data_IF_519243477699
#
_entry.id   IF_519243477699
#
_cell.length_a   1.000
_cell.length_b   1.000
_cell.length_c   1.000
_cell.angle_alpha   90.00
_cell.angle_beta   90.00
_cell.angle_gamma   90.00
#
_symmetry.space_group_name_H-M   'P 1'
#
loop_
_entity.id
_entity.type
_entity.pdbx_description
1 polymer ?
#
# COMPACT_ATOMS: atom_id res chain seq x y z
N UNK A 1 -7.12 -6.69 -23.91
CA UNK A 1 -6.62 -5.97 -25.13
C UNK A 1 -5.41 -7.00 -24.90
N UNK A 2 -4.86 -7.64 -25.93
CA UNK A 2 -3.35 -8.11 -25.71
C UNK A 2 -2.96 -7.39 -27.06
N UNK A 3 -1.92 -7.09 -27.21
CA UNK A 3 -0.60 -6.60 -27.93
C UNK A 3 0.58 -7.36 -28.26
N UNK A 4 0.99 -7.34 -29.39
CA UNK A 4 1.63 -8.31 -30.43
C UNK A 4 3.17 -7.30 -29.52
N UNK A 5 3.43 -6.20 -29.49
CA UNK A 5 5.03 -5.50 -29.19
C UNK A 5 4.23 -5.17 -27.57
N UNK A 6 5.43 -4.58 -27.14
CA UNK A 6 5.58 -3.58 -26.28
C UNK A 6 5.63 -2.05 -26.80
N UNK A 7 6.09 -1.58 -27.61
CA UNK A 7 5.68 -0.31 -28.59
C UNK A 7 4.24 0.04 -28.53
N UNK A 8 2.82 -0.94 -29.15
CA UNK A 8 2.32 -0.94 -29.91
C UNK A 8 1.41 -0.47 -28.48
N UNK A 9 1.81 -1.75 -27.12
CA UNK A 9 1.07 -1.37 -25.90
C UNK A 9 1.44 0.19 -25.23
N UNK A 10 2.82 0.49 -25.92
CA UNK A 10 3.11 1.84 -24.78
C UNK A 10 2.24 2.87 -26.03
N UNK A 11 2.25 3.43 -26.72
CA UNK A 11 1.55 3.96 -27.93
C UNK A 11 0.12 3.99 -27.41
N UNK A 12 -0.65 2.87 -27.05
CA UNK A 12 -2.11 2.91 -26.47
C UNK A 12 -2.39 3.47 -25.81
N UNK A 13 -1.44 3.47 -24.42
CA UNK A 13 -1.37 3.87 -23.12
C UNK A 13 -0.38 5.01 -22.89
N UNK A 14 -0.17 5.83 -24.16
CA UNK A 14 1.26 6.78 -24.17
C UNK A 14 2.10 6.41 -23.27
N UNK A 15 2.81 5.66 -23.11
CA UNK A 15 3.96 5.39 -21.90
C UNK A 15 5.00 4.43 -22.94
N UNK A 16 6.40 4.46 -22.54
CA UNK A 16 7.12 4.20 -22.79
C UNK A 16 7.14 2.29 -22.84
N UNK A 17 8.01 1.57 -23.54
CA UNK A 17 7.49 0.19 -23.67
C UNK A 17 9.03 -0.41 -22.48
N UNK A 18 9.57 0.70 -21.57
CA UNK A 18 10.59 0.44 -20.56
C UNK A 18 9.25 0.62 -19.85
N UNK A 19 8.49 1.47 -19.42
CA UNK A 19 7.54 1.59 -18.35
C UNK A 19 6.58 0.23 -18.02
N UNK A 20 6.31 -0.06 -19.34
CA UNK A 20 5.66 -1.47 -19.76
C UNK A 20 6.33 -2.76 -19.16
N UNK A 21 7.33 -2.99 -20.06
CA UNK A 21 8.40 -3.87 -18.99
C UNK A 21 8.44 -3.88 -18.21
N UNK A 22 8.48 -2.88 -17.10
CA UNK A 22 8.85 -2.68 -15.79
C UNK A 22 7.70 -3.37 -14.75
N UNK A 23 6.10 -2.88 -15.32
CA UNK A 23 5.21 -3.81 -14.88
C UNK A 23 4.86 -5.04 -15.07
N UNK A 24 5.39 -5.46 -16.31
CA UNK A 24 5.55 -6.61 -16.70
C UNK A 24 6.08 -7.85 -16.28
N UNK A 25 7.66 -7.09 -15.59
CA UNK A 25 8.50 -7.49 -14.57
C UNK A 25 8.36 -7.53 -12.79
N UNK A 26 7.09 -7.20 -12.76
CA UNK A 26 6.74 -6.76 -11.31
C UNK A 26 7.58 -5.54 -10.57
N UNK A 27 8.70 -5.04 -11.44
CA UNK A 27 9.07 -3.50 -10.45
C UNK A 27 7.98 -2.90 -10.22
N UNK A 28 7.36 -2.45 -11.42
CA UNK A 28 6.14 -1.31 -11.37
C UNK A 28 4.89 -2.38 -11.11
N UNK A 29 4.00 -1.59 -10.34
CA UNK A 29 2.36 -2.14 -9.89
C UNK A 29 1.52 -1.88 -11.28
N UNK A 30 1.82 -0.50 -11.41
CA UNK A 30 0.98 -0.23 -12.99
C UNK A 30 1.77 0.65 -13.62
N UNK A 31 1.28 0.76 -14.85
CA UNK A 31 2.05 1.77 -16.10
C UNK A 31 0.61 2.57 -16.56
N UNK A 32 0.58 4.07 -16.43
CA UNK A 32 -0.65 4.70 -16.23
C UNK A 32 -1.89 4.48 -16.25
N UNK A 33 -2.05 3.29 -14.70
CA UNK A 33 -3.18 2.97 -14.27
C UNK A 33 -3.77 1.65 -15.09
N UNK A 34 -2.82 0.98 -15.24
CA UNK A 34 -3.23 -0.59 -17.13
C UNK A 34 -2.19 -1.26 -15.80
N UNK A 35 -2.39 -2.36 -15.92
CA UNK A 35 -1.86 -3.96 -15.16
C UNK A 35 -1.18 -4.05 -16.54
N UNK A 36 -0.26 -4.99 -16.88
CA UNK A 36 0.51 -5.41 -17.63
C UNK A 36 1.47 -6.72 -18.01
N UNK A 37 0.97 -7.63 -18.65
CA UNK A 37 1.94 -9.16 -17.98
C UNK A 37 2.47 -9.36 -19.49
N UNK A 38 2.75 -9.87 -19.65
CA UNK A 38 3.59 -10.85 -20.99
C UNK A 38 2.62 -11.89 -21.28
N UNK A 39 2.21 -12.74 -19.96
CA UNK A 39 1.09 -14.37 -20.09
C UNK A 39 -0.18 -13.49 -19.52
N UNK A 40 -1.13 -14.17 -19.81
CA UNK A 40 -2.31 -14.28 -19.37
C UNK A 40 -2.76 -15.33 -18.58
N UNK A 41 -2.05 -15.30 -17.45
CA UNK A 41 -2.50 -16.16 -15.80
C UNK A 41 -3.17 -16.14 -15.52
N UNK A 42 -4.11 -16.38 -15.16
CA UNK A 42 -5.62 -16.95 -14.44
C UNK A 42 -5.30 -17.76 -13.50
N UNK A 43 -5.14 -17.41 -12.14
CA UNK A 43 -5.53 -16.35 -11.60
C UNK A 43 -4.70 -15.38 -11.15
N UNK A 44 -4.68 -14.38 -11.50
CA UNK A 44 -3.56 -13.44 -11.24
C UNK A 44 -3.70 -12.78 -9.72
N UNK A 45 -2.62 -13.38 -8.91
CA UNK A 45 -3.14 -13.18 -7.80
C UNK A 45 -2.06 -11.38 -7.82
N UNK A 46 -3.28 -10.44 -7.22
CA UNK A 46 -2.47 -8.52 -6.92
C UNK A 46 -1.76 -9.10 -5.74
N UNK A 47 0.10 -8.55 -6.31
CA UNK A 47 0.80 -8.24 -5.00
C UNK A 47 -0.44 -7.57 -3.97
N UNK A 48 -0.70 -7.75 -2.97
CA UNK A 48 -1.63 -6.91 -2.16
C UNK A 48 -0.63 -5.73 -1.58
N UNK A 49 -0.88 -4.74 -1.95
CA UNK A 49 -0.39 -3.07 -1.43
C UNK A 49 -0.07 -3.45 0.10
N UNK A 50 0.97 -3.88 0.57
CA UNK A 50 1.17 -4.67 1.66
C UNK A 50 1.95 -3.21 2.77
N UNK A 51 2.27 -1.87 2.00
CA UNK A 51 2.29 -1.02 2.80
C UNK A 51 0.96 -0.09 3.19
N UNK A 52 -0.18 -0.45 2.84
CA UNK A 52 -1.23 0.03 3.93
C UNK A 52 -1.27 -1.20 5.17
N UNK A 53 -0.10 -1.14 5.83
CA UNK A 53 -0.72 -1.41 7.16
C UNK A 53 -1.96 -0.65 8.10
N UNK A 54 -2.83 -1.83 8.44
CA UNK A 54 -4.03 -1.33 9.68
C UNK A 54 -3.00 -0.75 10.51
N UNK A 55 -3.84 0.20 11.22
CA UNK A 55 -3.39 0.13 12.54
C UNK A 55 -4.39 0.25 13.68
N UNK A 56 -4.49 -0.67 14.75
CA UNK A 56 -5.47 -0.57 15.68
C UNK A 56 -4.86 0.37 16.99
N UNK A 57 -5.69 0.92 17.16
CA UNK A 57 -5.62 1.97 18.70
C UNK A 57 -5.88 1.28 19.79
N UNK A 58 -5.22 0.88 21.10
CA UNK A 58 -5.79 0.31 22.27
C UNK A 58 -5.13 1.21 23.36
N UNK A 59 -6.23 1.21 24.52
CA UNK A 59 -6.00 1.89 25.33
C UNK A 59 -4.39 1.69 26.06
N UNK A 60 -4.03 2.37 27.44
CA UNK A 60 -2.70 1.82 28.58
C UNK A 60 -3.25 0.05 28.99
N UNK A 61 -4.55 -0.09 28.73
CA UNK A 61 -4.40 -1.41 29.11
C UNK A 61 -4.64 -2.41 28.22
N UNK A 62 -4.37 -2.10 27.11
CA UNK A 62 -4.20 -3.31 25.87
C UNK A 62 -5.40 -3.70 25.26
N UNK A 63 -6.97 -2.78 25.63
CA UNK A 63 -7.87 -3.15 25.40
C UNK A 63 -8.30 -2.07 23.80
N UNK A 64 -8.44 -3.04 22.79
CA UNK A 64 -8.55 -2.25 21.66
C UNK A 64 -9.68 -0.97 21.65
N UNK A 65 -9.58 -0.17 21.15
CA UNK A 65 -10.37 1.23 21.07
C UNK A 65 -11.19 1.12 19.63
N UNK A 66 -10.03 1.02 18.54
CA UNK A 66 -10.17 1.89 17.29
C UNK A 66 -9.49 0.47 16.09
N UNK A 67 -9.77 0.35 14.95
CA UNK A 67 -9.19 0.29 14.17
C UNK A 67 -9.55 1.40 12.73
N UNK A 68 -7.77 1.05 11.96
CA UNK A 68 -8.22 2.36 10.96
C UNK A 68 -7.84 1.42 10.22
N UNK A 69 -7.94 1.74 8.68
CA UNK A 69 -7.16 1.33 7.44
C UNK A 69 -5.30 1.75 7.36
N UNK A 70 -5.39 2.86 8.00
CA UNK A 70 -3.80 3.30 7.90
C UNK A 70 -3.26 4.29 8.78
N UNK A 71 -2.26 4.41 9.06
CA UNK A 71 -1.72 5.15 9.99
C UNK A 71 -2.22 6.66 9.49
N UNK A 72 -2.28 6.87 7.87
CA UNK A 72 -2.57 8.30 7.98
C UNK A 72 -4.20 8.47 8.58
N UNK A 73 -5.40 7.81 8.40
CA UNK A 73 -6.51 7.62 8.88
C UNK A 73 -7.05 7.84 10.31
N UNK A 74 -5.64 6.90 11.04
CA UNK A 74 -5.58 7.19 12.80
C UNK A 74 -5.49 8.04 12.85
N UNK A 75 -4.45 9.01 11.96
CA UNK A 75 -3.83 10.53 12.56
C UNK A 75 -4.61 11.17 12.38
N UNK A 76 -5.75 11.40 11.14
CA UNK A 76 -6.91 12.15 11.11
C UNK A 76 -7.93 12.40 11.96
N UNK A 77 -8.33 10.69 12.49
CA UNK A 77 -9.38 10.41 13.52
C UNK A 77 -8.88 10.89 15.03
N UNK A 78 -7.49 10.41 15.26
CA UNK A 78 -7.09 10.51 16.47
C UNK A 78 -6.80 11.92 16.97
N UNK A 79 -6.10 12.82 15.61
CA UNK A 79 -5.01 13.97 15.66
C UNK A 79 -3.84 13.96 15.95
N UNK A 80 -3.30 12.70 16.20
CA UNK A 80 -2.08 12.15 16.65
C UNK A 80 -1.30 12.18 15.42
N UNK A 81 0.04 12.92 15.25
CA UNK A 81 0.59 12.90 13.90
C UNK A 81 1.28 11.52 13.61
N UNK A 82 0.97 10.86 12.70
CA UNK A 82 0.96 9.53 11.72
C UNK A 82 2.45 9.82 12.32
N UNK A 83 3.57 10.17 12.13
CA UNK A 83 5.18 9.65 12.70
C UNK A 83 4.74 9.19 14.38
N UNK A 84 4.29 10.12 15.26
CA UNK A 84 3.90 9.28 16.18
C UNK A 84 3.14 7.78 16.25
N UNK A 85 2.39 7.84 15.67
CA UNK A 85 1.75 6.78 15.93
C UNK A 85 2.74 5.59 15.03
N UNK A 86 2.87 5.82 14.47
CA UNK A 86 4.50 4.90 13.61
C UNK A 86 5.30 4.43 14.46
N UNK A 87 6.36 5.50 15.10
CA UNK A 87 6.63 5.19 16.09
C UNK A 87 6.84 4.07 17.36
N UNK A 88 5.51 4.67 17.85
CA UNK A 88 4.90 3.67 18.88
C UNK A 88 4.45 2.02 18.15
N UNK A 89 3.52 2.01 16.72
CA UNK A 89 3.67 0.70 16.55
C UNK A 89 5.19 -0.16 16.04
N UNK A 90 6.18 0.68 16.32
CA UNK A 90 8.06 -0.18 15.97
C UNK A 90 8.12 -0.36 17.47
N UNK A 91 7.33 -0.07 18.62
CA UNK A 91 8.71 -0.06 19.70
C UNK A 91 8.96 1.39 19.72
N UNK A 92 9.48 1.97 19.16
CA UNK A 92 10.45 3.22 19.38
C UNK A 92 9.77 4.47 20.60
N UNK A 93 8.52 3.71 21.03
CA UNK A 93 7.95 5.12 22.01
C UNK A 93 6.64 3.90 22.75
N UNK A 94 6.96 3.79 24.06
CA UNK A 94 5.57 3.17 24.95
C UNK A 94 4.28 3.76 24.65
N UNK A 95 4.35 5.10 24.37
CA UNK A 95 2.83 5.27 24.25
C UNK A 95 2.69 6.73 23.21
N UNK A 96 1.49 6.95 22.83
CA UNK A 96 1.13 8.67 21.70
C UNK A 96 -0.23 9.22 22.32
N UNK A 97 -0.38 10.34 23.07
CA UNK A 97 -1.13 10.62 23.51
C UNK A 97 -2.21 9.85 24.26
N UNK A 98 -1.79 9.63 24.86
CA UNK A 98 -2.34 8.65 25.77
C UNK A 98 -2.91 7.38 25.55
N UNK A 99 -2.35 6.87 24.50
CA UNK A 99 -2.80 5.89 23.69
C UNK A 99 -1.71 4.88 22.74
N UNK A 100 -1.74 3.47 23.01
CA UNK A 100 -0.85 2.69 22.02
C UNK A 100 -1.42 1.98 20.78
N UNK A 101 -0.27 2.05 20.17
CA UNK A 101 -0.52 1.84 18.61
C UNK A 101 -0.46 0.49 18.07
N UNK A 102 -0.70 -0.41 17.25
CA UNK A 102 -0.01 -1.26 16.66
C UNK A 102 -0.53 -1.75 15.54
N UNK A 103 0.30 -2.15 14.77
CA UNK A 103 0.09 -2.62 13.48
C UNK A 103 -0.77 -3.73 13.75
N UNK A 104 -1.16 -4.33 12.26
CA UNK A 104 -2.44 -5.24 12.67
C UNK A 104 -2.32 -5.68 10.81
#
# INVERSE_FOLDING_TARGET
>A
NTFETLEEAGLSVNASKKSINNVCLGVNKTCKGFYWSYTQVEPFEWQNDTRKKKVMQTDLNNIPLAEYESVAEASRQSGISKTCISRVCRGEREQSGSFLWNYI
#
